data_IF_093842077051
#
_entry.id   IF_093842077051
#
_cell.length_a   1.000
_cell.length_b   1.000
_cell.length_c   1.000
_cell.angle_alpha   90.00
_cell.angle_beta   90.00
_cell.angle_gamma   90.00
#
_symmetry.space_group_name_H-M   'P 1'
#
loop_
_entity.id
_entity.type
_entity.pdbx_description
1 polymer ?
#
# COMPACT_ATOMS: atom_id res chain seq x y z
N UNK A 1 17.68 -23.70 7.29
CA UNK A 1 17.86 -22.44 7.69
C UNK A 1 17.93 -22.76 9.45
N UNK A 2 16.79 -22.94 9.68
CA UNK A 2 16.78 -23.48 11.48
C UNK A 2 16.93 -24.21 11.97
N UNK A 3 16.95 -25.91 11.27
CA UNK A 3 17.91 -26.47 11.16
C UNK A 3 19.26 -26.67 11.46
N UNK A 4 20.03 -25.55 10.40
CA UNK A 4 21.23 -26.02 10.59
C UNK A 4 22.11 -24.60 11.35
N UNK A 5 21.12 -23.71 12.37
CA UNK A 5 21.58 -22.88 13.11
C UNK A 5 21.42 -23.88 14.59
N UNK A 6 20.08 -24.60 14.69
CA UNK A 6 20.33 -25.22 15.74
C UNK A 6 22.01 -26.29 15.81
N UNK A 7 22.41 -26.63 13.88
CA UNK A 7 23.62 -27.67 14.41
C UNK A 7 24.66 -27.08 14.84
N UNK A 8 24.35 -25.26 14.91
CA UNK A 8 25.68 -24.55 14.78
C UNK A 8 26.00 -23.78 16.41
N UNK A 9 24.99 -24.38 17.27
CA UNK A 9 25.15 -24.27 18.94
C UNK A 9 25.72 -25.65 19.15
N UNK A 10 26.07 -26.83 18.65
CA UNK A 10 26.52 -28.06 19.02
C UNK A 10 28.03 -27.73 18.67
N UNK A 11 29.22 -27.55 19.20
CA UNK A 11 30.14 -27.39 19.16
C UNK A 11 31.24 -28.34 18.52
N UNK A 12 30.35 -29.91 17.83
CA UNK A 12 31.14 -30.57 17.33
C UNK A 12 31.68 -30.48 16.08
N UNK A 13 32.82 -30.26 15.92
CA UNK A 13 33.35 -30.28 14.58
C UNK A 13 33.51 -31.54 13.61
N UNK A 14 33.43 -32.62 14.33
CA UNK A 14 33.05 -34.10 13.57
C UNK A 14 32.29 -34.40 12.73
N UNK A 15 31.17 -33.62 12.63
CA UNK A 15 29.95 -33.72 11.48
C UNK A 15 30.26 -32.59 10.41
N UNK A 16 31.47 -31.91 10.31
CA UNK A 16 31.92 -31.33 9.10
C UNK A 16 32.11 -31.87 8.20
N UNK A 17 33.44 -33.01 8.62
CA UNK A 17 34.15 -33.37 7.65
C UNK A 17 33.77 -34.58 6.74
N UNK A 18 31.91 -34.94 7.00
CA UNK A 18 31.35 -35.81 6.52
C UNK A 18 30.60 -35.56 5.41
N UNK A 19 30.42 -34.73 5.58
CA UNK A 19 30.03 -33.72 3.72
C UNK A 19 30.93 -33.21 2.57
N UNK A 20 32.08 -33.84 2.83
CA UNK A 20 33.32 -34.07 1.90
C UNK A 20 33.49 -34.77 0.98
N UNK A 21 32.96 -35.96 0.97
CA UNK A 21 33.18 -37.18 0.59
C UNK A 21 32.01 -37.97 -0.23
N UNK A 22 31.05 -37.18 -0.72
CA UNK A 22 30.14 -37.25 -1.76
C UNK A 22 30.15 -36.29 -2.72
N UNK A 23 30.33 -36.94 -3.81
CA UNK A 23 30.46 -35.65 -5.45
C UNK A 23 29.78 -34.51 -5.29
N UNK A 24 30.31 -33.50 -4.55
CA UNK A 24 29.56 -32.21 -4.25
C UNK A 24 29.13 -31.23 -5.25
N UNK A 25 28.36 -30.70 -5.74
CA UNK A 25 27.79 -30.52 -7.20
C UNK A 25 28.60 -28.38 -6.94
N UNK A 26 29.00 -28.29 -8.27
CA UNK A 26 29.76 -26.79 -8.00
C UNK A 26 29.14 -25.68 -6.75
N UNK A 27 27.51 -26.11 -6.39
CA UNK A 27 26.89 -25.01 -5.67
C UNK A 27 27.28 -25.05 -4.21
N UNK A 28 27.28 -26.76 -3.49
CA UNK A 28 27.55 -26.91 -2.51
C UNK A 28 28.97 -26.22 -1.67
N UNK A 29 29.94 -26.58 -2.94
CA UNK A 29 31.36 -26.12 -2.35
C UNK A 29 30.90 -24.86 -2.30
N UNK A 30 30.40 -23.95 -2.98
CA UNK A 30 30.29 -22.59 -3.33
C UNK A 30 29.53 -22.04 -1.81
N UNK A 31 28.77 -22.66 -1.46
CA UNK A 31 27.85 -22.18 -0.17
C UNK A 31 28.71 -22.81 0.90
N UNK A 32 29.26 -23.44 1.06
CA UNK A 32 30.26 -24.35 2.14
C UNK A 32 31.76 -23.03 2.39
N UNK A 33 31.60 -22.64 1.01
CA UNK A 33 33.29 -21.37 1.22
C UNK A 33 32.37 -19.98 1.56
N UNK A 34 31.06 -19.71 1.44
CA UNK A 34 30.55 -18.53 2.38
C UNK A 34 30.25 -18.96 3.33
N UNK A 35 29.66 -19.68 3.74
CA UNK A 35 29.78 -19.91 5.17
C UNK A 35 30.85 -20.07 6.06
N UNK A 36 32.00 -20.58 5.81
CA UNK A 36 33.00 -20.71 6.19
C UNK A 36 33.97 -19.40 6.24
N UNK A 37 33.96 -18.52 5.31
CA UNK A 37 34.27 -17.20 5.55
C UNK A 37 33.26 -16.32 6.61
N UNK A 38 32.50 -16.48 6.71
CA UNK A 38 31.21 -15.48 7.69
C UNK A 38 31.47 -16.06 9.05
N UNK A 39 32.12 -17.44 9.51
CA UNK A 39 32.87 -17.95 10.55
C UNK A 39 33.56 -17.33 11.03
N UNK A 40 34.90 -17.37 9.84
CA UNK A 40 35.66 -16.48 10.64
C UNK A 40 35.87 -15.17 10.76
N UNK A 41 34.72 -14.74 9.85
CA UNK A 41 35.05 -13.13 10.23
C UNK A 41 34.03 -13.12 11.69
N UNK A 42 33.21 -13.72 12.51
CA UNK A 42 32.92 -14.40 13.81
C UNK A 42 33.55 -14.42 14.69
N UNK A 43 34.61 -15.01 14.34
CA UNK A 43 35.38 -15.09 15.30
C UNK A 43 37.02 -14.62 15.35
N UNK A 44 36.76 -13.48 14.22
CA UNK A 44 37.77 -12.37 14.36
C UNK A 44 38.81 -12.75 13.58
N UNK A 45 39.57 -13.50 12.92
CA UNK A 45 39.65 -14.37 11.74
C UNK A 45 40.00 -13.98 10.85
N UNK A 46 40.43 -12.57 10.67
CA UNK A 46 40.25 -11.85 9.41
C UNK A 46 40.68 -12.08 8.11
N UNK A 47 42.61 -12.70 8.73
CA UNK A 47 43.32 -12.91 7.23
C UNK A 47 42.70 -14.58 6.69
N UNK A 48 42.44 -15.34 7.51
CA UNK A 48 41.84 -16.74 6.62
C UNK A 48 40.17 -16.32 6.10
N UNK A 49 39.37 -15.41 6.97
CA UNK A 49 38.41 -15.14 6.40
C UNK A 49 38.37 -14.66 4.49
N UNK A 50 39.53 -13.28 4.58
CA UNK A 50 39.79 -13.15 2.94
C UNK A 50 39.68 -13.96 2.31
N UNK A 51 41.03 -15.20 2.39
CA UNK A 51 41.01 -16.02 1.50
C UNK A 51 39.62 -16.72 1.14
N UNK A 52 39.05 -17.34 1.85
CA UNK A 52 37.34 -18.15 1.55
C UNK A 52 36.62 -16.87 0.58
N UNK A 53 36.77 -15.67 1.15
CA UNK A 53 35.60 -15.06 0.31
C UNK A 53 36.42 -14.44 -0.67
N UNK A 54 37.53 -14.70 -1.30
CA UNK A 54 38.31 -14.35 -2.86
C UNK A 54 38.31 -15.53 -3.41
N UNK A 55 38.12 -16.66 -2.62
CA UNK A 55 37.64 -18.03 -3.12
C UNK A 55 36.22 -18.25 -3.76
N UNK A 56 35.51 -17.48 -2.69
CA UNK A 56 33.86 -17.33 -3.07
C UNK A 56 33.55 -17.23 -4.53
N UNK A 57 34.59 -15.82 -4.21
CA UNK A 57 34.41 -14.66 -5.09
C UNK A 57 34.43 -15.42 -6.55
N UNK A 58 36.14 -15.86 -6.29
CA UNK A 58 36.44 -16.67 -8.16
C UNK A 58 35.63 -17.29 -8.73
N UNK A 59 34.95 -18.23 -7.80
CA UNK A 59 33.97 -19.43 -7.96
C UNK A 59 32.66 -19.12 -8.73
N UNK A 60 32.38 -18.11 -8.08
CA UNK A 60 30.69 -17.29 -8.50
C UNK A 60 30.87 -16.40 -9.44
N UNK A 61 32.03 -15.58 -9.69
CA UNK A 61 32.30 -15.02 -11.03
C UNK A 61 32.22 -15.76 -12.10
N UNK A 62 32.89 -16.77 -12.17
CA UNK A 62 33.30 -17.80 -12.91
C UNK A 62 31.40 -18.16 -13.69
N UNK A 63 30.74 -18.32 -12.40
CA UNK A 63 29.08 -18.86 -12.58
C UNK A 63 28.17 -17.70 -13.40
N UNK A 64 28.49 -16.13 -12.72
CA UNK A 64 27.60 -15.62 -13.24
C UNK A 64 27.94 -14.87 -14.50
N UNK A 65 29.58 -14.95 -14.88
CA UNK A 65 29.75 -14.59 -16.37
C UNK A 65 29.58 -15.85 -17.70
N UNK A 66 28.63 -16.76 -16.86
CA UNK A 66 27.76 -17.43 -18.03
C UNK A 66 26.70 -17.43 -17.86
N UNK A 67 25.68 -17.05 -16.87
CA UNK A 67 24.37 -17.14 -16.37
C UNK A 67 24.08 -15.98 -16.77
N UNK A 68 24.79 -14.59 -16.78
CA UNK A 68 24.17 -13.31 -17.53
C UNK A 68 24.05 -12.80 -19.47
N UNK A 69 24.74 -14.04 -19.73
CA UNK A 69 24.70 -14.30 -20.92
C UNK A 69 23.20 -14.77 -21.35
N UNK A 70 22.82 -15.58 -20.89
CA UNK A 70 21.45 -15.66 -20.81
C UNK A 70 20.25 -15.35 -20.45
N UNK A 71 20.69 -14.60 -19.10
CA UNK A 71 19.65 -14.07 -18.52
C UNK A 71 19.71 -13.27 -17.63
N UNK A 72 19.35 -11.60 -17.16
CA UNK A 72 19.85 -11.50 -15.62
C UNK A 72 19.04 -12.12 -14.94
N UNK A 73 17.59 -13.21 -14.47
CA UNK A 73 17.20 -13.03 -13.94
C UNK A 73 17.61 -14.62 -13.39
N UNK A 74 18.48 -15.33 -14.31
CA UNK A 74 19.01 -16.96 -13.69
C UNK A 74 20.51 -16.16 -12.84
N UNK A 75 21.41 -15.26 -13.62
CA UNK A 75 22.47 -14.70 -12.87
C UNK A 75 21.63 -14.33 -11.04
N UNK A 76 20.75 -13.82 -11.28
CA UNK A 76 20.12 -12.90 -9.80
C UNK A 76 20.71 -13.28 -8.53
N UNK A 77 20.82 -14.63 -8.33
CA UNK A 77 20.65 -15.07 -7.08
C UNK A 77 22.40 -15.52 -6.67
N UNK A 78 23.15 -15.84 -7.49
CA UNK A 78 24.45 -15.32 -7.62
C UNK A 78 25.37 -13.55 -7.61
N UNK A 79 24.40 -12.88 -8.02
CA UNK A 79 24.51 -11.44 -7.77
C UNK A 79 24.34 -11.02 -6.88
N UNK A 80 23.51 -11.50 -5.72
CA UNK A 80 22.96 -11.09 -4.68
C UNK A 80 24.14 -11.58 -3.69
N UNK A 81 24.61 -12.56 -4.04
CA UNK A 81 25.89 -13.72 -3.14
C UNK A 81 27.11 -12.73 -3.43
N UNK A 82 27.61 -12.49 -4.57
CA UNK A 82 28.56 -11.61 -4.59
C UNK A 82 28.39 -10.18 -3.81
N UNK A 83 27.02 -9.50 -3.90
CA UNK A 83 27.09 -8.58 -3.30
C UNK A 83 26.95 -8.71 -1.30
N UNK A 84 26.73 -9.85 -0.93
CA UNK A 84 26.87 -10.49 0.09
C UNK A 84 28.81 -10.15 0.50
N UNK A 85 29.33 -11.01 -0.28
CA UNK A 85 30.94 -11.08 -0.06
C UNK A 85 30.79 -10.06 -0.08
N UNK A 86 31.16 -9.00 -0.57
CA UNK A 86 31.87 -7.66 -0.93
C UNK A 86 31.55 -6.75 -0.09
N UNK A 87 29.79 -7.01 0.67
CA UNK A 87 29.77 -6.43 2.12
C UNK A 87 29.73 -7.02 3.16
N UNK A 88 30.72 -8.39 3.43
CA UNK A 88 31.35 -9.19 4.18
C UNK A 88 32.90 -8.43 4.25
N UNK A 89 33.35 -8.01 3.20
CA UNK A 89 34.81 -7.55 2.86
C UNK A 89 34.79 -5.95 3.51
N UNK A 90 33.56 -5.56 2.96
CA UNK A 90 33.67 -3.76 4.03
C UNK A 90 33.84 -3.65 5.38
N UNK A 91 33.20 -4.98 6.34
CA UNK A 91 33.35 -5.11 7.56
C UNK A 91 34.52 -4.91 8.35
N UNK A 92 35.60 -5.13 7.29
CA UNK A 92 37.27 -5.31 7.55
C UNK A 92 38.22 -5.27 7.07
N UNK A 93 39.00 -4.18 6.66
CA UNK A 93 40.23 -3.56 6.10
C UNK A 93 41.78 -4.50 6.00
N UNK A 94 42.23 -4.27 4.65
CA UNK A 94 43.27 -4.78 4.86
C UNK A 94 44.43 -5.18 5.71
N UNK A 95 44.52 -4.64 7.00
CA UNK A 95 44.86 -4.30 8.32
C UNK A 95 44.48 -4.71 9.40
N UNK A 96 42.95 -5.57 9.01
CA UNK A 96 42.45 -6.24 10.36
C UNK A 96 41.71 -5.45 11.23
N UNK A 97 41.38 -4.09 10.46
CA UNK A 97 40.37 -3.31 11.57
C UNK A 97 39.23 -3.24 10.98
N UNK A 98 38.04 -3.32 12.08
CA UNK A 98 36.88 -3.18 11.40
C UNK A 98 36.35 -1.51 10.95
N UNK A 99 36.05 -1.69 10.13
CA UNK A 99 35.60 -0.35 9.36
C UNK A 99 33.78 -0.25 9.14
N UNK A 100 32.98 0.32 10.30
CA UNK A 100 31.86 0.50 10.29
C UNK A 100 31.16 1.59 9.87
N UNK A 101 30.03 1.82 9.13
CA UNK A 101 28.85 0.93 8.17
C UNK A 101 28.51 1.45 7.85
N UNK A 102 28.60 0.67 6.04
CA UNK A 102 27.49 0.38 5.24
C UNK A 102 26.78 -1.06 5.35
N UNK A 103 25.33 -0.99 5.06
CA UNK A 103 24.38 -1.67 4.86
C UNK A 103 24.74 -3.06 5.24
N UNK A 104 25.49 -3.90 5.89
CA UNK A 104 25.36 -5.05 6.46
C UNK A 104 25.52 -5.43 7.91
N UNK A 105 24.82 -4.46 8.57
CA UNK A 105 24.96 -4.59 10.22
C UNK A 105 24.60 -6.04 11.19
N UNK A 106 23.73 -6.72 10.11
CA UNK A 106 23.60 -8.34 10.91
C UNK A 106 24.25 -9.20 11.53
N UNK A 107 25.59 -9.01 11.05
CA UNK A 107 26.87 -9.96 11.54
C UNK A 107 27.69 -9.62 12.56
N UNK A 108 27.48 -8.32 13.08
CA UNK A 108 28.35 -7.60 14.33
C UNK A 108 27.62 -7.18 14.83
N UNK A 109 26.24 -6.67 14.94
CA UNK A 109 25.70 -5.81 16.09
C UNK A 109 24.48 -6.96 16.58
N UNK A 110 24.06 -6.45 17.57
CA UNK A 110 23.21 -7.07 18.06
C UNK A 110 21.86 -6.59 17.47
N UNK A 111 20.49 -7.74 17.20
CA UNK A 111 19.64 -7.12 16.88
C UNK A 111 18.85 -6.09 17.08
N UNK A 112 18.75 -5.77 18.42
CA UNK A 112 18.52 -4.35 19.23
C UNK A 112 19.07 -3.65 18.61
N UNK A 113 20.32 -3.13 17.64
CA UNK A 113 21.25 -1.92 17.32
C UNK A 113 20.48 -1.76 16.27
N UNK A 114 19.76 -2.22 15.46
CA UNK A 114 19.61 -2.76 14.09
C UNK A 114 17.79 -3.08 13.91
N UNK A 115 17.22 -2.90 14.81
CA UNK A 115 15.78 -2.87 15.23
C UNK A 115 14.92 -2.92 13.43
N UNK A 116 15.04 -1.37 13.20
CA UNK A 116 14.56 -1.01 11.81
C UNK A 116 14.63 -2.27 10.94
N UNK A 117 15.65 -2.51 10.47
CA UNK A 117 15.91 -3.56 9.54
C UNK A 117 15.64 -5.21 9.53
N UNK A 118 15.43 -5.19 11.10
CA UNK A 118 14.76 -7.04 11.51
C UNK A 118 13.66 -6.49 11.12
N UNK A 119 12.51 -5.67 11.69
CA UNK A 119 11.18 -5.19 11.52
C UNK A 119 10.75 -5.59 10.14
N UNK A 120 11.48 -4.76 8.86
CA UNK A 120 11.12 -5.06 7.69
C UNK A 120 11.59 -6.44 7.23
N UNK A 121 12.54 -7.51 7.54
CA UNK A 121 12.76 -8.58 7.37
C UNK A 121 11.76 -9.38 8.33
N UNK A 122 11.19 -9.20 9.34
CA UNK A 122 9.84 -10.09 9.61
C UNK A 122 8.70 -9.95 8.78
N UNK A 123 8.43 -8.75 8.24
CA UNK A 123 7.64 -8.13 7.34
C UNK A 123 7.73 -8.93 6.16
N UNK A 124 8.73 -9.04 5.77
CA UNK A 124 8.82 -9.88 4.77
C UNK A 124 8.65 -11.36 4.94
N UNK A 125 9.12 -11.77 5.87
CA UNK A 125 8.57 -13.48 6.58
C UNK A 125 7.45 -13.25 6.49
N UNK A 126 6.92 -12.48 7.17
CA UNK A 126 4.95 -12.65 7.11
C UNK A 126 4.42 -12.54 5.69
N UNK A 127 4.55 -11.14 5.12
CA UNK A 127 4.05 -11.44 3.37
C UNK A 127 4.48 -13.07 2.76
N UNK A 128 5.60 -13.46 2.85
CA UNK A 128 6.22 -14.70 2.15
C UNK A 128 5.30 -15.86 3.00
N UNK A 129 4.44 -16.10 4.09
CA UNK A 129 3.94 -16.87 4.66
C UNK A 129 4.60 -17.70 5.84
N UNK A 130 6.48 -17.29 5.81
CA UNK A 130 7.05 -17.83 7.01
C UNK A 130 7.01 -17.54 8.42
N UNK A 131 5.73 -17.19 8.91
CA UNK A 131 5.45 -17.17 9.98
C UNK A 131 6.24 -17.59 11.12
N UNK A 132 6.81 -18.37 11.33
CA UNK A 132 7.50 -19.09 12.20
C UNK A 132 9.24 -18.26 12.16
N UNK A 133 9.53 -18.04 11.36
CA UNK A 133 10.93 -16.57 10.58
C UNK A 133 10.53 -15.84 11.52
N UNK A 134 9.24 -15.04 10.97
CA UNK A 134 8.61 -13.60 11.33
C UNK A 134 8.92 -13.52 13.07
N UNK A 135 7.92 -14.55 13.91
CA UNK A 135 7.71 -14.71 15.24
C UNK A 135 9.81 -15.06 16.09
N UNK A 136 10.45 -16.02 15.65
CA UNK A 136 11.47 -16.06 15.97
C UNK A 136 12.21 -14.46 16.22
N UNK A 137 12.01 -13.67 14.85
CA UNK A 137 12.79 -12.53 15.07
C UNK A 137 12.43 -11.73 15.65
N UNK A 138 11.36 -11.37 15.80
CA UNK A 138 10.31 -10.77 16.77
C UNK A 138 10.67 -10.87 18.33
N UNK A 139 10.26 -11.90 18.62
CA UNK A 139 10.62 -12.69 20.35
C UNK A 139 12.01 -12.13 20.63
N UNK A 140 13.15 -12.45 19.37
CA UNK A 140 14.48 -11.62 19.48
C UNK A 140 14.55 -10.00 19.51
N UNK A 141 13.96 -9.42 18.98
CA UNK A 141 14.07 -7.85 19.36
C UNK A 141 13.20 -7.08 20.40
N UNK A 142 12.14 -8.25 21.06
CA UNK A 142 11.52 -8.22 22.44
C UNK A 142 12.02 -8.30 23.28
N UNK A 143 13.27 -9.43 23.32
CA UNK A 143 13.90 -9.59 24.74
C UNK A 143 12.84 -10.52 25.50
N UNK A 144 11.91 -11.09 25.07
CA UNK A 144 10.87 -11.83 26.01
C UNK A 144 10.20 -12.32 24.82
N UNK A 145 9.58 -13.29 25.18
CA UNK A 145 8.77 -14.38 24.65
C UNK A 145 6.97 -13.97 25.01
N UNK A 146 6.00 -13.11 24.41
CA UNK A 146 5.04 -12.88 24.88
C UNK A 146 3.92 -14.00 24.72
N UNK A 147 4.02 -14.98 24.29
CA UNK A 147 3.31 -16.17 24.41
C UNK A 147 3.92 -17.38 25.72
N UNK A 148 4.65 -17.30 26.39
CA UNK A 148 5.23 -17.88 27.60
C UNK A 148 4.74 -16.64 28.88
N UNK A 149 5.10 -15.55 28.41
CA UNK A 149 4.66 -14.61 29.99
C UNK A 149 3.26 -14.41 29.73
N UNK A 150 2.60 -14.67 31.45
CA UNK A 150 1.20 -14.67 31.47
C UNK A 150 0.41 -13.24 31.39
N UNK A 151 -0.71 -13.26 30.73
CA UNK A 151 -1.46 -12.75 30.19
C UNK A 151 -1.73 -10.47 30.71
N UNK A 152 -1.31 -10.79 31.64
CA UNK A 152 -1.06 -9.13 32.53
C UNK A 152 0.13 -8.57 32.44
N UNK A 153 1.42 -8.89 31.92
CA UNK A 153 2.34 -8.24 31.99
C UNK A 153 2.20 -7.63 30.34
N UNK A 154 2.36 -6.58 30.74
CA UNK A 154 2.63 -5.07 29.48
C UNK A 154 3.94 -5.61 28.86
N UNK A 155 3.84 -5.37 27.54
CA UNK A 155 4.85 -5.57 26.54
C UNK A 155 5.91 -3.90 26.87
N UNK A 156 6.92 -4.12 27.12
CA UNK A 156 7.84 -3.36 27.47
C UNK A 156 9.02 -3.52 26.25
N UNK A 157 9.62 -1.94 25.47
CA UNK A 157 10.94 -2.22 24.83
C UNK A 157 10.39 -0.93 23.39
N UNK A 158 10.94 -1.23 22.37
CA UNK A 158 11.01 0.18 21.53
C UNK A 158 9.18 0.11 21.00
N UNK A 159 8.77 1.10 21.12
CA UNK A 159 7.17 0.91 20.28
C UNK A 159 7.53 0.68 19.02
N UNK A 160 8.24 0.98 18.25
CA UNK A 160 8.32 0.15 16.64
C UNK A 160 8.43 -1.60 16.60
N UNK A 161 9.22 -1.90 17.37
CA UNK A 161 8.96 -3.68 17.74
C UNK A 161 7.97 -4.10 17.76
N UNK A 162 7.21 -3.44 19.06
CA UNK A 162 5.65 -3.62 19.61
C UNK A 162 5.18 -3.61 18.55
N UNK A 163 5.04 -2.53 17.77
CA UNK A 163 3.60 -2.20 16.82
C UNK A 163 3.95 -3.51 15.82
N UNK A 164 5.48 -3.65 15.19
CA UNK A 164 5.78 -4.94 14.42
C UNK A 164 4.97 -6.21 15.02
N UNK A 165 5.18 -7.01 16.43
CA UNK A 165 5.08 -8.07 16.82
C UNK A 165 3.51 -7.79 17.07
N UNK A 166 2.61 -6.87 17.33
CA UNK A 166 1.48 -6.79 17.69
C UNK A 166 0.52 -7.08 15.73
N UNK A 167 0.78 -6.55 14.83
CA UNK A 167 1.00 -6.75 13.39
C UNK A 167 0.94 -8.63 13.51
N UNK A 168 2.05 -9.09 13.29
CA UNK A 168 2.30 -10.51 13.54
C UNK A 168 1.07 -11.09 13.69
N UNK A 169 0.93 -10.45 15.38
CA UNK A 169 -0.27 -11.69 16.19
C UNK A 169 -1.66 -11.56 15.25
N UNK A 170 -2.16 -9.76 14.59
CA UNK A 170 -3.06 -9.79 14.60
C UNK A 170 -2.96 -11.03 12.82
N UNK A 171 -1.96 -11.19 12.50
CA UNK A 171 -2.19 -12.00 11.22
C UNK A 171 -2.14 -13.30 11.05
N UNK A 172 -2.39 -13.87 12.39
CA UNK A 172 -2.35 -15.00 12.53
C UNK A 172 -3.89 -15.49 11.80
N UNK A 173 -4.48 -14.80 12.66
CA UNK A 173 -5.93 -14.56 12.22
C UNK A 173 -7.24 -15.86 13.15
N UNK A 174 -7.05 -15.84 14.06
CA UNK A 174 -7.35 -16.18 15.50
C UNK A 174 -8.04 -15.32 16.35
N UNK A 175 -9.57 -15.37 16.34
CA UNK A 175 -10.29 -13.79 16.82
C UNK A 175 -9.58 -14.09 18.34
N UNK A 176 -9.45 -14.47 19.18
CA UNK A 176 -8.87 -14.44 20.06
C UNK A 176 -7.94 -13.70 20.15
N UNK A 177 -6.75 -13.87 19.52
CA UNK A 177 -5.61 -13.36 19.45
C UNK A 177 -5.21 -11.75 18.90
N UNK A 178 -6.41 -11.99 17.54
CA UNK A 178 -7.07 -10.65 17.19
C UNK A 178 -7.75 -9.11 18.25
N UNK A 179 -8.31 -9.79 18.97
CA UNK A 179 -9.18 -8.73 19.86
C UNK A 179 -7.54 -8.55 20.79
N UNK A 180 -7.08 -9.95 22.06
CA UNK A 180 -5.88 -9.30 22.86
C UNK A 180 -4.92 -8.29 22.01
N UNK A 181 -4.59 -8.66 20.45
CA UNK A 181 -3.62 -7.58 19.75
C UNK A 181 -3.89 -5.91 19.73
N UNK A 182 -5.46 -6.17 19.55
CA UNK A 182 -6.08 -5.00 20.03
C UNK A 182 -6.17 -3.78 21.21
N UNK A 183 -6.52 -4.66 22.25
CA UNK A 183 -6.07 -4.33 23.41
C UNK A 183 -5.04 -3.84 23.45
N UNK A 184 -3.96 -4.32 23.56
CA UNK A 184 -2.45 -3.51 23.73
C UNK A 184 -1.96 -2.72 22.82
N UNK A 185 -3.05 -2.65 21.54
CA UNK A 185 -2.05 -1.67 20.54
C UNK A 185 -3.12 -0.31 21.27
N UNK A 186 -3.88 -0.59 21.49
CA UNK A 186 -4.64 0.51 22.29
C UNK A 186 -3.88 0.92 23.71
N UNK A 187 -3.27 0.15 24.57
CA UNK A 187 -2.63 0.41 25.33
C UNK A 187 -0.81 0.80 25.17
N UNK A 188 -0.85 0.50 23.54
CA UNK A 188 0.41 1.10 22.79
C UNK A 188 0.26 2.77 23.06
N UNK A 189 -0.87 2.67 22.10
CA UNK A 189 -1.14 4.52 21.85
C UNK A 189 -1.37 5.41 22.87
N UNK A 190 -2.06 5.26 24.05
CA UNK A 190 -2.34 5.61 25.51
C UNK A 190 -0.60 5.96 25.87
N UNK A 191 -0.06 4.61 26.00
CA UNK A 191 1.42 5.50 26.34
C UNK A 191 2.25 6.36 25.43
N UNK A 192 2.02 6.21 23.83
CA UNK A 192 2.66 7.24 23.29
C UNK A 192 1.54 8.56 23.57
N UNK A 193 0.63 9.02 23.57
CA UNK A 193 -0.03 10.21 23.82
C UNK A 193 0.16 10.60 25.58
N UNK A 194 0.64 10.03 25.76
CA UNK A 194 1.19 10.32 27.52
C UNK A 194 3.03 10.93 27.11
N UNK A 195 3.40 10.46 26.36
CA UNK A 195 4.87 10.81 26.11
C UNK A 195 4.99 12.23 25.62
N UNK A 196 5.90 12.79 25.94
CA UNK A 196 6.16 14.26 25.46
C UNK A 196 6.71 14.59 23.99
N UNK A 197 6.08 15.55 23.43
CA UNK A 197 6.80 15.42 22.09
C UNK A 197 7.96 15.42 21.56
N UNK A 198 9.49 16.73 23.03
CA UNK A 198 10.15 16.66 23.14
C UNK A 198 10.85 15.32 22.57
N UNK A 199 10.57 14.63 24.00
CA UNK A 199 11.72 12.35 23.79
C UNK A 199 11.21 12.00 22.43
N UNK A 200 10.25 12.22 21.15
CA UNK A 200 10.42 11.87 19.94
C UNK A 200 11.25 12.41 19.04
N UNK A 201 12.09 13.96 18.90
CA UNK A 201 12.86 14.18 18.29
C UNK A 201 14.56 13.32 19.03
N UNK A 202 14.59 13.18 20.17
CA UNK A 202 15.88 12.27 20.56
C UNK A 202 16.62 11.50 20.28
N UNK A 203 15.11 10.44 19.34
CA UNK A 203 15.92 9.56 18.53
C UNK A 203 16.07 9.15 17.18
N UNK A 204 16.37 10.74 16.36
CA UNK A 204 16.48 10.65 15.25
C UNK A 204 17.34 11.67 14.99
N UNK A 205 19.12 11.05 15.55
CA UNK A 205 19.92 11.85 14.63
C UNK A 205 20.68 11.18 13.96
N UNK A 206 19.71 10.66 12.22
CA UNK A 206 20.04 10.54 10.96
C UNK A 206 19.33 11.53 10.57
N UNK A 207 19.79 12.01 9.56
CA UNK A 207 18.96 12.97 8.04
C UNK A 207 18.79 12.19 6.97
N UNK A 208 17.71 11.79 6.72
CA UNK A 208 17.27 11.06 5.61
C UNK A 208 16.02 9.97 5.86
N UNK A 209 15.72 9.48 7.16
CA UNK A 209 14.64 9.11 7.11
C UNK A 209 13.15 9.76 7.40
N UNK A 210 12.05 9.53 6.82
CA UNK A 210 10.92 10.68 6.81
C UNK A 210 10.44 10.21 8.20
N UNK A 211 10.45 11.27 9.41
CA UNK A 211 10.08 10.82 10.90
C UNK A 211 8.91 10.95 10.20
N UNK A 212 7.77 9.86 10.26
CA UNK A 212 6.71 10.22 9.94
C UNK A 212 6.38 9.25 11.67
N UNK A 213 5.44 10.09 12.53
CA UNK A 213 5.26 10.19 13.98
C UNK A 213 4.62 8.37 13.60
N UNK A 214 5.53 7.71 14.80
CA UNK A 214 4.54 5.81 15.03
C UNK A 214 3.47 6.20 15.63
N UNK A 215 2.90 7.02 16.06
CA UNK A 215 1.41 7.43 16.84
C UNK A 215 0.39 7.60 15.88
N UNK A 216 0.61 8.07 14.50
CA UNK A 216 0.12 8.31 13.34
C UNK A 216 0.00 6.78 12.99
N UNK A 217 0.82 5.79 12.94
CA UNK A 217 0.58 4.78 12.12
C UNK A 217 -0.14 3.53 12.83
N UNK A 218 0.43 3.97 14.36
CA UNK A 218 -0.61 2.92 15.56
C UNK A 218 -1.99 3.40 15.27
N UNK A 219 -2.41 4.96 15.46
CA UNK A 219 -3.93 5.21 15.55
C UNK A 219 -4.61 4.90 13.96
N UNK A 220 -3.50 4.49 12.89
CA UNK A 220 -4.17 4.08 11.46
C UNK A 220 -4.73 2.23 12.18
N UNK A 221 -4.13 2.00 12.80
CA UNK A 221 -4.25 0.34 13.02
C UNK A 221 -5.29 0.31 13.74
N UNK A 222 -5.48 1.03 14.88
CA UNK A 222 -6.48 0.90 15.96
C UNK A 222 -7.57 1.24 15.48
N UNK A 223 -8.06 2.51 14.17
CA UNK A 223 -9.15 2.45 13.45
C UNK A 223 -9.30 1.08 12.21
N UNK A 224 -8.58 0.78 11.94
CA UNK A 224 -8.57 -0.21 10.89
C UNK A 224 -8.83 -1.36 11.40
N UNK A 225 -8.44 -1.76 12.75
CA UNK A 225 -8.77 -2.79 13.20
C UNK A 225 -9.82 -3.06 14.25
N UNK A 226 -10.48 -1.65 14.92
CA UNK A 226 -11.93 -1.83 15.54
C UNK A 226 -12.98 -1.59 14.48
N UNK A 227 -12.49 -1.49 13.22
CA UNK A 227 -13.33 -1.42 12.15
C UNK A 227 -14.06 -2.96 12.19
N UNK A 228 -12.90 -3.98 12.17
CA UNK A 228 -12.67 -5.31 11.30
C UNK A 228 -13.66 -5.80 12.82
N UNK A 229 -13.29 -5.76 13.92
CA UNK A 229 -13.61 -6.20 15.05
C UNK A 229 -15.28 -5.60 15.27
N UNK A 230 -15.22 -4.96 15.22
CA UNK A 230 -16.61 -4.05 15.74
C UNK A 230 -16.89 -3.02 14.64
N UNK A 231 -17.96 -3.50 13.66
CA UNK A 231 -18.50 -2.75 12.79
C UNK A 231 -19.55 -1.88 12.64
N UNK A 232 -19.63 -1.54 14.15
CA UNK A 232 -20.65 -0.91 14.75
C UNK A 232 -20.72 0.19 15.76
N UNK A 233 -19.09 0.58 16.54
CA UNK A 233 -18.81 1.74 17.15
C UNK A 233 -17.93 2.84 16.84
N UNK A 234 -18.82 3.16 16.08
CA UNK A 234 -18.22 4.19 14.85
C UNK A 234 -17.71 5.61 15.42
N UNK A 235 -18.29 6.44 16.67
CA UNK A 235 -17.54 7.34 17.20
C UNK A 235 -15.70 6.44 17.31
N UNK A 236 -15.89 5.48 18.24
CA UNK A 236 -14.15 5.31 18.54
C UNK A 236 -13.81 5.14 17.41
N UNK A 237 -14.23 4.73 16.23
CA UNK A 237 -13.10 4.53 14.69
C UNK A 237 -12.79 6.18 14.70
N UNK A 238 -13.90 6.61 14.62
CA UNK A 238 -13.98 8.50 14.36
C UNK A 238 -12.57 8.91 14.84
N UNK A 239 -12.48 9.03 16.75
CA UNK A 239 -11.55 9.34 17.15
C UNK A 239 -10.49 8.68 17.02
N UNK A 240 -10.61 7.37 16.58
CA UNK A 240 -8.62 6.81 15.95
C UNK A 240 -8.13 7.60 15.19
N UNK A 241 -9.06 8.09 13.72
CA UNK A 241 -8.49 8.17 12.46
C UNK A 241 -8.60 10.24 12.86
N UNK A 242 -9.20 10.34 13.80
CA UNK A 242 -9.29 12.07 13.76
C UNK A 242 -7.86 11.99 14.42
N UNK A 243 -7.28 11.16 15.73
CA UNK A 243 -6.00 11.46 16.49
C UNK A 243 -4.85 11.12 14.94
N UNK A 244 -5.43 10.24 14.40
CA UNK A 244 -4.39 9.74 13.22
C UNK A 244 -4.19 11.47 12.26
N UNK A 245 -5.01 11.96 11.73
CA UNK A 245 -4.99 13.16 11.05
C UNK A 245 -4.24 14.61 11.34
N UNK A 246 -4.88 14.24 13.04
CA UNK A 246 -3.80 15.21 13.42
C UNK A 246 -2.42 15.10 14.23
N UNK A 247 -2.18 13.98 14.02
CA UNK A 247 -0.90 13.30 13.88
C UNK A 247 -0.06 13.29 12.70
N UNK A 248 -0.42 13.53 11.90
CA UNK A 248 -0.21 13.66 10.52
C UNK A 248 -0.79 13.90 9.26
N UNK A 249 -1.24 15.10 9.31
CA UNK A 249 -1.70 16.18 8.32
C UNK A 249 -1.63 15.91 6.62
N UNK A 250 0.07 15.58 6.53
CA UNK A 250 0.40 15.70 5.27
C UNK A 250 0.61 14.02 4.75
N UNK A 251 -0.13 12.98 5.48
CA UNK A 251 0.54 11.56 5.27
C UNK A 251 -0.90 11.12 4.79
N UNK A 252 -0.81 11.13 2.99
CA UNK A 252 -1.79 11.01 2.09
C UNK A 252 -2.50 9.44 2.43
N UNK A 253 -2.24 8.37 3.41
CA UNK A 253 -2.59 7.29 3.25
C UNK A 253 -3.27 7.44 4.92
N UNK A 254 -2.95 8.61 5.48
CA UNK A 254 -3.87 8.74 6.99
C UNK A 254 -5.34 8.98 6.25
N UNK A 255 -5.59 10.02 5.35
CA UNK A 255 -6.31 10.87 4.98
C UNK A 255 -7.48 9.67 3.76
N UNK A 256 -6.68 8.78 3.28
CA UNK A 256 -7.16 7.32 2.24
C UNK A 256 -7.98 6.38 3.14
N UNK A 257 -7.50 5.97 4.69
CA UNK A 257 -8.25 5.20 5.29
C UNK A 257 -9.76 5.65 5.79
N UNK A 258 -9.45 7.05 6.45
CA UNK A 258 -10.47 7.88 7.12
C UNK A 258 -11.29 8.20 6.18
N UNK A 259 -11.23 8.54 4.74
CA UNK A 259 -12.25 8.68 3.91
C UNK A 259 -13.34 7.52 3.16
N UNK A 260 -12.44 6.57 3.22
CA UNK A 260 -12.83 5.10 3.01
C UNK A 260 -13.78 4.34 4.11
N UNK A 261 -13.75 4.77 5.12
CA UNK A 261 -14.70 4.41 6.25
C UNK A 261 -15.72 5.38 6.16
N UNK A 262 -15.28 6.31 6.37
CA UNK A 262 -16.89 7.22 6.63
C UNK A 262 -17.55 7.38 5.32
N UNK A 263 -17.04 7.00 3.75
CA UNK A 263 -18.04 6.44 2.77
C UNK A 263 -18.75 5.57 2.59
N UNK A 264 -18.00 3.98 3.64
CA UNK A 264 -18.60 2.79 4.14
C UNK A 264 -20.02 3.06 4.95
N UNK A 265 -19.41 3.76 5.93
CA UNK A 265 -20.24 4.13 7.01
C UNK A 265 -21.68 5.10 6.56
N UNK A 266 -21.33 5.93 5.84
CA UNK A 266 -22.33 7.05 5.50
C UNK A 266 -23.03 5.88 4.51
N UNK A 267 -22.87 5.03 3.51
CA UNK A 267 -23.44 4.06 2.57
C UNK A 267 -24.18 3.11 2.94
N UNK A 268 -23.94 2.96 4.49
CA UNK A 268 -24.18 1.75 5.28
C UNK A 268 -25.85 2.75 6.13
N UNK A 269 -25.81 3.18 6.29
CA UNK A 269 -26.68 4.35 7.05
C UNK A 269 -27.65 5.06 5.93
N UNK A 270 -27.30 5.27 4.55
CA UNK A 270 -28.40 5.80 3.33
C UNK A 270 -29.01 4.52 3.39
N UNK A 271 -28.39 3.16 3.12
CA UNK A 271 -28.95 1.87 2.86
C UNK A 271 -30.14 1.99 3.51
N UNK A 272 -30.15 2.09 5.04
CA UNK A 272 -30.81 1.58 6.28
C UNK A 272 -32.08 2.83 6.39
N UNK A 273 -31.95 3.49 5.71
CA UNK A 273 -32.38 5.05 5.07
C UNK A 273 -32.47 6.15 6.33
N UNK A 274 -31.32 5.72 7.44
CA UNK A 274 -30.80 6.94 8.13
C UNK A 274 -30.04 7.81 7.75
N UNK A 275 -30.59 8.71 6.79
CA UNK A 275 -30.43 10.16 5.87
C UNK A 275 -29.89 10.89 6.78
N UNK A 276 -30.07 11.49 8.18
CA UNK A 276 -29.78 12.39 9.58
C UNK A 276 -28.24 12.37 9.74
N UNK A 277 -28.20 10.94 9.93
CA UNK A 277 -26.94 9.81 10.68
C UNK A 277 -25.58 10.02 9.43
N UNK A 278 -26.24 9.71 8.13
CA UNK A 278 -25.50 9.49 7.08
C UNK A 278 -24.74 11.21 6.36
N UNK A 279 -25.40 12.15 6.68
CA UNK A 279 -24.96 13.38 6.63
C UNK A 279 -23.84 14.00 7.63
N UNK A 280 -23.97 13.00 8.60
CA UNK A 280 -22.41 13.54 9.65
C UNK A 280 -21.40 12.84 9.04
N UNK A 281 -21.63 12.61 8.29
CA UNK A 281 -20.01 11.87 7.92
C UNK A 281 -19.71 12.48 6.12
N UNK A 282 -20.82 12.90 5.58
CA UNK A 282 -20.11 13.08 4.28
C UNK A 282 -19.28 14.90 4.08
N UNK A 283 -18.95 15.43 5.34
CA UNK A 283 -17.96 16.67 5.39
C UNK A 283 -16.62 15.90 5.80
N UNK A 284 -16.84 14.85 6.82
CA UNK A 284 -15.45 14.14 6.69
C UNK A 284 -15.05 13.09 5.90
N UNK A 285 -16.06 12.57 5.14
CA UNK A 285 -15.73 11.90 3.67
C UNK A 285 -15.49 13.09 2.56
N UNK A 286 -15.75 13.87 2.26
CA UNK A 286 -15.31 14.90 1.06
C UNK A 286 -13.84 15.44 1.65
N UNK A 287 -13.39 16.06 2.70
CA UNK A 287 -12.46 16.71 3.67
C UNK A 287 -11.31 15.67 3.49
N UNK A 288 -11.38 14.04 3.83
CA UNK A 288 -10.36 13.53 3.13
C UNK A 288 -10.23 13.09 2.36
N UNK A 289 -11.01 13.39 1.25
CA UNK A 289 -11.06 13.04 -0.29
C UNK A 289 -10.22 14.01 -1.21
N UNK A 290 -9.93 15.43 -0.45
CA UNK A 290 -9.75 16.29 -0.84
C UNK A 290 -7.81 16.29 -0.38
N UNK A 291 -7.79 15.76 0.73
CA UNK A 291 -6.21 15.66 1.24
C UNK A 291 -5.63 14.45 0.91
N UNK A 292 -6.64 13.56 0.38
CA UNK A 292 -5.78 11.91 -0.23
C UNK A 292 -5.54 12.62 -1.51
N UNK A 293 -5.93 13.56 -2.12
CA UNK A 293 -6.32 13.96 -3.96
C UNK A 293 -4.51 14.41 -3.55
N UNK A 294 -5.01 16.04 -2.67
CA UNK A 294 -4.00 17.16 -2.86
C UNK A 294 -2.20 16.13 -2.32
N UNK A 295 -2.18 15.04 -1.54
CA UNK A 295 -1.12 14.70 -1.13
C UNK A 295 -0.76 13.59 -2.11
N UNK A 296 -1.77 13.16 -2.75
CA UNK A 296 -1.47 11.90 -3.65
C UNK A 296 -1.03 12.75 -5.18
N UNK A 297 -1.56 13.56 -5.64
CA UNK A 297 -1.09 14.11 -6.59
C UNK A 297 0.76 14.38 -6.68
N UNK A 298 1.13 14.76 -5.81
CA UNK A 298 2.73 14.59 -5.49
C UNK A 298 3.33 13.56 -5.20
N UNK A 299 2.40 12.02 -4.80
CA UNK A 299 3.48 11.07 -4.92
C UNK A 299 3.33 10.09 -6.12
N UNK A 300 4.11 9.40 -6.59
CA UNK A 300 3.70 8.13 -7.57
C UNK A 300 3.11 7.51 -7.44
N UNK A 301 1.56 7.82 -7.78
CA UNK A 301 0.71 7.11 -7.92
C UNK A 301 -0.95 7.58 -8.24
N UNK A 302 -0.84 7.78 -9.78
CA UNK A 302 -2.06 8.35 -10.52
C UNK A 302 -3.23 7.31 -10.54
N UNK A 303 -3.35 6.24 -10.21
CA UNK A 303 -4.06 5.79 -9.74
C UNK A 303 -5.45 5.82 -8.64
N UNK A 304 -4.68 6.20 -7.69
CA UNK A 304 -6.02 6.36 -6.78
C UNK A 304 -6.67 7.34 -6.84
N UNK A 305 -6.27 8.44 -7.09
CA UNK A 305 -6.63 9.46 -7.39
C UNK A 305 -7.77 9.50 -8.17
N UNK A 306 -7.74 9.10 -9.33
CA UNK A 306 -8.61 8.41 -10.15
C UNK A 306 -9.87 8.25 -9.54
N UNK A 307 -9.71 7.07 -8.66
CA UNK A 307 -10.78 6.62 -8.28
C UNK A 307 -11.30 7.49 -7.31
N UNK A 308 -10.68 8.28 -6.41
CA UNK A 308 -11.34 9.38 -5.17
C UNK A 308 -11.87 9.92 -6.14
N UNK A 309 -11.37 10.64 -7.18
CA UNK A 309 -12.26 11.86 -8.12
C UNK A 309 -13.74 11.10 -8.46
N UNK A 310 -13.76 9.95 -9.16
CA UNK A 310 -15.50 8.99 -9.69
C UNK A 310 -15.80 8.96 -8.37
N UNK A 311 -15.23 8.63 -7.29
CA UNK A 311 -16.10 8.65 -5.72
C UNK A 311 -16.95 9.80 -5.11
N UNK A 312 -15.92 10.95 -5.30
CA UNK A 312 -16.16 12.43 -5.16
C UNK A 312 -17.59 12.68 -6.37
N UNK A 313 -17.69 12.50 -7.58
CA UNK A 313 -18.56 13.10 -8.41
C UNK A 313 -19.61 12.26 -8.29
N UNK A 314 -19.47 10.93 -7.97
CA UNK A 314 -20.72 9.68 -7.41
C UNK A 314 -21.76 10.46 -6.38
N UNK A 315 -20.85 10.71 -5.28
CA UNK A 315 -21.26 11.66 -3.90
C UNK A 315 -22.04 12.87 -4.17
N UNK A 316 -21.47 13.49 -5.09
CA UNK A 316 -21.75 14.98 -5.62
C UNK A 316 -23.18 14.80 -6.21
N UNK A 317 -23.14 13.88 -7.11
CA UNK A 317 -24.90 13.58 -8.37
C UNK A 317 -25.45 13.33 -7.50
N UNK A 318 -25.23 12.25 -6.18
CA UNK A 318 -26.50 11.35 -5.43
C UNK A 318 -26.89 12.58 -3.99
N UNK A 319 -26.12 13.43 -4.12
CA UNK A 319 -26.41 14.52 -3.01
C UNK A 319 -27.38 14.91 -2.97
N UNK A 320 -28.48 14.82 -2.25
CA UNK A 320 -29.48 15.76 -2.07
C UNK A 320 -29.05 17.36 -1.41
N UNK A 321 -28.51 17.93 -0.86
CA UNK A 321 -27.75 19.16 0.58
C UNK A 321 -27.08 19.99 -0.56
N UNK A 322 -27.95 21.08 -1.06
CA UNK A 322 -27.15 21.85 -1.53
C UNK A 322 -25.65 22.26 -1.47
N UNK A 323 -25.59 22.89 0.05
CA UNK A 323 -23.98 23.24 0.92
C UNK A 323 -23.08 21.64 0.38
N UNK A 324 -23.74 20.48 0.60
CA UNK A 324 -22.68 19.31 0.37
C UNK A 324 -22.28 19.65 -1.18
N UNK A 325 -23.32 19.93 -2.07
CA UNK A 325 -23.12 19.90 -3.61
C UNK A 325 -22.08 21.28 -3.96
N UNK A 326 -22.13 22.64 -3.30
CA UNK A 326 -21.27 23.60 -4.04
C UNK A 326 -19.94 23.79 -3.08
N UNK A 327 -19.63 23.09 -1.86
CA UNK A 327 -18.22 22.53 -1.40
C UNK A 327 -17.94 21.42 -2.12
N UNK A 328 -18.51 20.62 -2.81
CA UNK A 328 -17.89 19.26 -3.27
C UNK A 328 -17.09 20.09 -5.16
N UNK A 329 -18.40 21.09 -5.63
CA UNK A 329 -18.05 21.83 -6.61
C UNK A 329 -17.10 22.57 -6.80
N UNK A 330 -16.78 23.47 -5.48
CA UNK A 330 -15.54 24.24 -5.36
C UNK A 330 -14.37 23.55 -5.36
N UNK A 331 -14.32 22.43 -4.82
CA UNK A 331 -13.10 21.47 -4.61
C UNK A 331 -12.57 21.03 -5.84
N UNK A 332 -13.59 20.49 -6.91
CA UNK A 332 -13.54 19.81 -8.29
C UNK A 332 -12.82 20.91 -9.15
N UNK A 333 -13.48 22.80 -8.86
CA UNK A 333 -13.08 23.36 -9.55
C UNK A 333 -11.56 23.52 -9.46
N UNK A 334 -11.27 23.11 -7.79
CA UNK A 334 -9.87 23.78 -7.34
C UNK A 334 -8.83 22.65 -7.57
N UNK A 335 -9.22 21.54 -8.07
CA UNK A 335 -8.21 20.16 -8.32
C UNK A 335 -8.24 20.57 -9.97
N UNK A 336 -9.20 20.59 -10.78
CA UNK A 336 -9.22 21.20 -12.36
C UNK A 336 -8.52 22.22 -12.30
N UNK A 337 -7.99 23.38 -11.63
CA UNK A 337 -7.14 24.35 -11.69
C UNK A 337 -5.64 23.74 -11.53
N UNK A 338 -5.33 22.32 -11.07
CA UNK A 338 -4.18 22.27 -10.18
C UNK A 338 -3.41 20.98 -11.49
N UNK A 339 -4.75 20.01 -11.86
CA UNK A 339 -4.43 19.01 -12.62
C UNK A 339 -5.66 18.59 -13.64
N UNK A 340 -5.91 19.41 -14.05
CA UNK A 340 -7.04 19.36 -15.33
C UNK A 340 -7.33 18.21 -15.63
N UNK A 341 -6.29 17.48 -15.93
CA UNK A 341 -6.14 15.61 -16.88
C UNK A 341 -6.82 14.95 -15.99
N UNK A 342 -6.52 15.02 -15.15
CA UNK A 342 -7.07 14.28 -14.00
C UNK A 342 -8.72 13.96 -13.52
N UNK A 343 -9.82 15.34 -13.92
CA UNK A 343 -10.68 15.68 -14.36
C UNK A 343 -11.74 15.58 -15.55
N UNK A 344 -11.05 15.93 -16.25
CA UNK A 344 -11.73 15.99 -17.95
C UNK A 344 -12.52 14.52 -18.04
N UNK A 345 -11.98 13.87 -18.67
CA UNK A 345 -12.32 12.20 -18.76
C UNK A 345 -13.75 12.50 -17.73
N UNK A 346 -13.77 12.27 -16.38
CA UNK A 346 -14.71 12.38 -15.39
C UNK A 346 -15.91 12.50 -15.29
N UNK A 347 -15.36 14.21 -15.63
CA UNK A 347 -16.08 14.69 -15.96
C UNK A 347 -17.29 15.34 -17.57
N UNK A 348 -16.53 14.95 -18.20
CA UNK A 348 -17.00 14.83 -19.75
C UNK A 348 -18.29 13.73 -19.89
N UNK A 349 -17.83 12.33 -19.30
CA UNK A 349 -18.92 11.21 -18.46
C UNK A 349 -19.99 11.62 -18.21
N UNK A 350 -19.93 12.64 -16.82
CA UNK A 350 -21.02 13.46 -16.42
C UNK A 350 -21.93 14.22 -17.08
N UNK A 351 -21.03 14.83 -18.46
CA UNK A 351 -21.79 15.84 -18.84
C UNK A 351 -23.12 14.96 -19.93
N UNK A 352 -22.78 14.14 -20.17
CA UNK A 352 -23.42 12.87 -20.95
C UNK A 352 -24.94 12.41 -20.20
N UNK A 353 -25.02 12.24 -19.35
CA UNK A 353 -25.67 12.10 -18.59
C UNK A 353 -27.22 12.11 -18.67
N UNK A 354 -28.31 11.06 -18.12
CA UNK A 354 -29.70 11.07 -18.66
C UNK A 354 -30.32 12.64 -17.69
N UNK A 355 -30.00 11.98 -16.18
CA UNK A 355 -30.36 13.31 -15.65
C UNK A 355 -29.90 14.96 -15.60
N UNK A 356 -31.23 15.87 -16.18
CA UNK A 356 -30.59 17.22 -16.43
C UNK A 356 -29.69 18.21 -15.54
N UNK A 357 -30.12 17.80 -14.38
CA UNK A 357 -29.17 18.61 -13.20
C UNK A 357 -27.84 18.45 -13.01
N UNK A 358 -27.50 16.84 -13.17
CA UNK A 358 -26.33 16.12 -13.56
C UNK A 358 -25.62 16.86 -14.55
N UNK A 359 -26.18 17.03 -15.47
CA UNK A 359 -25.68 17.33 -16.92
C UNK A 359 -25.29 19.16 -16.79
N UNK A 360 -26.13 19.87 -16.51
CA UNK A 360 -26.12 21.10 -15.92
C UNK A 360 -24.77 21.29 -15.24
N UNK A 361 -24.83 20.86 -13.75
CA UNK A 361 -23.59 20.57 -12.44
C UNK A 361 -22.57 20.31 -13.32
N UNK A 362 -22.37 19.26 -14.04
CA UNK A 362 -20.71 19.09 -14.35
C UNK A 362 -20.73 20.01 -15.71
N UNK A 363 -21.21 20.72 -16.91
CA UNK A 363 -21.13 21.30 -17.43
C UNK A 363 -20.59 22.47 -16.72
N UNK A 364 -21.55 23.30 -15.90
CA UNK A 364 -21.05 24.31 -14.99
C UNK A 364 -19.46 24.18 -14.54
N UNK A 365 -18.62 22.75 -14.31
CA UNK A 365 -17.64 22.89 -13.87
C UNK A 365 -16.40 22.43 -15.26
N UNK A 366 -17.24 21.77 -16.41
CA UNK A 366 -16.40 21.74 -16.95
C UNK A 366 -15.86 23.17 -18.04
N UNK A 367 -17.04 24.49 -17.94
CA UNK A 367 -17.05 25.39 -18.38
C UNK A 367 -16.06 26.49 -17.87
N UNK A 368 -15.99 26.03 -16.56
CA UNK A 368 -15.33 27.01 -15.43
C UNK A 368 -13.89 26.48 -15.69
N UNK A 369 -13.85 24.94 -15.34
CA UNK A 369 -11.96 24.52 -16.26
C UNK A 369 -11.46 25.34 -17.69
N UNK A 370 -12.29 25.50 -18.43
CA UNK A 370 -12.36 25.91 -19.97
C UNK A 370 -11.42 26.91 -19.74
N UNK A 371 -11.96 28.11 -18.52
CA UNK A 371 -11.54 29.51 -18.52
C UNK A 371 -10.06 29.34 -18.21
N UNK A 372 -9.51 27.92 -17.27
CA UNK A 372 -7.97 28.09 -17.21
C UNK A 372 -7.15 27.19 -18.31
N UNK A 373 -7.77 26.00 -18.64
CA UNK A 373 -7.28 24.52 -19.44
C UNK A 373 -8.14 25.02 -21.07
N UNK A 374 -8.33 25.85 -21.66
CA UNK A 374 -9.42 25.63 -22.98
C UNK A 374 -8.98 24.46 -23.97
N UNK A 375 -8.12 24.77 -24.32
CA UNK A 375 -7.08 23.59 -25.59
C UNK A 375 -7.37 22.02 -24.87
N UNK A 376 -7.36 22.05 -23.98
CA UNK A 376 -7.36 20.58 -23.09
C UNK A 376 -8.85 20.25 -23.32
N UNK A 377 -9.51 21.26 -22.55
CA UNK A 377 -10.75 20.61 -22.61
C UNK A 377 -11.53 20.61 -24.05
N UNK A 378 -11.20 20.72 -24.64
CA UNK A 378 -11.66 21.00 -26.75
C UNK A 378 -11.21 19.84 -26.85
N UNK A 379 -9.87 20.04 -26.98
CA UNK A 379 -9.08 18.31 -27.35
C UNK A 379 -9.77 16.74 -26.70
N UNK A 380 -9.68 17.26 -25.16
CA UNK A 380 -10.78 15.96 -24.59
C UNK A 380 -12.39 16.10 -25.38
N UNK A 381 -12.93 17.00 -24.92
CA UNK A 381 -14.19 16.45 -25.61
C UNK A 381 -14.03 16.30 -26.99
N UNK A 382 -13.42 16.49 -27.83
CA UNK A 382 -13.35 15.87 -29.36
C UNK A 382 -13.09 14.50 -28.90
N UNK A 383 -12.07 14.41 -28.56
CA UNK A 383 -11.46 12.43 -28.40
C UNK A 383 -12.57 11.61 -27.60
N UNK A 384 -13.52 12.26 -26.56
CA UNK A 384 -14.65 11.85 -25.83
C UNK A 384 -15.76 11.87 -26.83
N UNK A 385 -16.15 12.41 -27.85
CA UNK A 385 -17.14 12.56 -28.86
C UNK A 385 -16.86 11.12 -29.69
N UNK A 386 -15.84 11.45 -30.89
CA UNK A 386 -15.23 10.56 -31.36
C UNK A 386 -15.16 9.41 -30.96
N UNK A 387 -14.69 8.52 -29.56
CA UNK A 387 -14.02 7.52 -29.26
C UNK A 387 -15.87 6.93 -28.83
N UNK A 388 -16.83 7.83 -28.32
CA UNK A 388 -18.18 7.54 -28.15
C UNK A 388 -18.70 6.85 -29.80
N UNK A 389 -18.43 7.82 -30.82
CA UNK A 389 -18.64 7.47 -32.09
C UNK A 389 -18.17 6.39 -32.88
N UNK A 390 -16.82 6.14 -32.54
CA UNK A 390 -16.08 4.95 -33.08
C UNK A 390 -16.54 3.86 -32.07
N UNK A 391 -17.39 3.83 -31.20
CA UNK A 391 -17.60 2.83 -30.21
C UNK A 391 -18.81 1.97 -30.25
N UNK A 392 -19.98 3.03 -31.12
CA UNK A 392 -21.13 2.42 -31.39
C UNK A 392 -21.36 2.79 -32.92
N UNK A 393 -21.15 1.94 -33.53
CA UNK A 393 -21.45 2.32 -35.26
C UNK A 393 -23.21 2.06 -35.41
N UNK A 394 -23.41 3.26 -36.61
CA UNK A 394 -24.42 3.52 -36.73
C UNK A 394 -25.07 2.50 -36.94
N UNK A 395 -24.70 1.36 -37.17
CA UNK A 395 -25.40 -0.12 -38.36
C UNK A 395 -25.39 -0.78 -36.80
N UNK A 396 -24.45 -0.75 -35.91
CA UNK A 396 -25.38 -1.53 -34.89
C UNK A 396 -26.36 -0.94 -34.23
N UNK A 397 -26.44 0.39 -33.69
CA UNK A 397 -27.23 0.85 -33.15
C UNK A 397 -28.55 1.02 -33.90
N UNK A 398 -28.46 0.67 -35.18
CA UNK A 398 -29.95 0.60 -35.80
C UNK A 398 -30.76 -0.85 -36.26
N UNK A 399 -29.10 -2.18 -35.59
CA UNK A 399 -29.69 -3.00 -35.69
C UNK A 399 -30.11 -3.71 -34.59
N UNK A 400 -29.48 -3.41 -33.61
CA UNK A 400 -30.50 -3.27 -32.18
C UNK A 400 -31.32 -2.72 -31.69
N UNK A 401 -31.68 -1.43 -32.79
CA UNK A 401 -33.16 -0.46 -32.49
C UNK A 401 -34.13 -1.50 -33.28
N UNK A 402 -33.77 -1.93 -34.65
CA UNK A 402 -34.56 -2.51 -35.49
C UNK A 402 -35.38 -3.70 -34.77
N UNK A 403 -34.36 -4.59 -33.74
CA UNK A 403 -34.80 -5.59 -33.17
C UNK A 403 -35.53 -5.45 -32.19
N UNK A 404 -35.62 -4.50 -31.52
CA UNK A 404 -36.19 -3.81 -30.27
C UNK A 404 -37.45 -3.08 -31.06
N UNK A 405 -37.71 -2.78 -32.01
CA UNK A 405 -38.63 -2.49 -32.72
C UNK A 405 -39.62 -3.37 -32.92
N UNK A 406 -39.11 -4.17 -33.89
CA UNK A 406 -39.42 -5.50 -33.81
C UNK A 406 -40.28 -6.54 -33.26
N UNK A 407 -39.90 -6.50 -31.67
CA UNK A 407 -40.23 -7.35 -30.93
C UNK A 407 -41.72 -6.72 -30.11
N UNK A 408 -41.27 -5.42 -30.16
CA UNK A 408 -42.86 -4.31 -29.65
C UNK A 408 -44.03 -4.12 -30.67
N UNK A 409 -43.32 -4.29 -31.88
CA UNK A 409 -44.39 -4.07 -32.79
C UNK A 409 -45.07 -5.73 -32.93
N UNK A 410 -44.08 -7.35 -33.33
CA UNK A 410 -44.90 -8.54 -33.00
C UNK A 410 -45.14 -8.95 -32.37
N UNK A 411 -44.35 -8.61 -31.12
CA UNK A 411 -44.38 -9.49 -29.53
C UNK A 411 -45.62 -8.80 -29.15
N UNK A 412 -45.61 -7.23 -28.71
CA UNK A 412 -46.52 -6.47 -27.97
C UNK A 412 -47.43 -5.95 -28.25
N UNK A 413 -47.16 -5.69 -29.56
CA UNK A 413 -48.55 -5.16 -30.71
C UNK A 413 -48.30 -3.37 -30.35
N UNK A 414 -47.19 -2.97 -29.55
CA UNK A 414 -46.89 -1.45 -29.45
C UNK A 414 -46.35 -0.79 -30.17
N UNK A 415 -47.61 -0.70 -30.75
CA UNK A 415 -46.85 0.51 -32.01
C UNK A 415 -46.28 2.02 -31.68
N UNK A 416 -47.22 2.53 -30.81
CA UNK A 416 -46.08 3.69 -30.04
C UNK A 416 -44.76 3.60 -29.57
N UNK A 417 -44.63 2.73 -29.35
CA UNK A 417 -43.37 2.02 -28.60
C UNK A 417 -42.31 1.81 -29.45
N UNK A 418 -42.63 0.80 -30.73
CA UNK A 418 -42.12 0.75 -31.62
C UNK A 418 -41.59 2.30 -32.24
N UNK A 419 -42.76 3.47 -32.48
CA UNK A 419 -42.35 4.60 -32.99
C UNK A 419 -41.32 5.27 -31.98
N UNK A 420 -41.47 5.42 -30.69
CA UNK A 420 -40.37 6.21 -29.96
C UNK A 420 -39.14 5.61 -29.62
N UNK A 421 -38.46 4.24 -30.53
CA UNK A 421 -37.38 3.65 -30.68
C UNK A 421 -36.65 3.82 -31.87
N UNK A 422 -37.82 4.04 -32.72
CA UNK A 422 -36.88 4.25 -34.22
C UNK A 422 -36.89 5.81 -34.38
N UNK A 423 -37.93 6.88 -34.08
CA UNK A 423 -37.71 7.92 -34.55
C UNK A 423 -36.32 9.14 -33.73
N UNK A 424 -35.98 8.63 -32.98
CA UNK A 424 -34.47 9.28 -32.95
C UNK A 424 -33.28 8.65 -33.70
N UNK A 425 -33.39 7.71 -34.05
CA UNK A 425 -32.24 6.87 -34.55
C UNK A 425 -32.76 7.89 -36.72
N UNK A 426 -33.99 8.03 -36.86
CA UNK A 426 -34.61 8.60 -38.06
C UNK A 426 -34.08 10.08 -37.64
N UNK A 427 -34.50 11.04 -36.99
CA UNK A 427 -33.60 12.63 -36.56
C UNK A 427 -32.00 12.04 -36.77
N UNK A 428 -31.11 11.40 -35.88
CA UNK A 428 -29.35 11.29 -35.91
C UNK A 428 -29.34 11.07 -37.74
N UNK A 429 -30.28 10.78 -38.60
CA UNK A 429 -29.67 10.38 -40.03
C UNK A 429 -30.13 11.48 -40.62
N UNK A 430 -30.89 12.43 -40.03
CA UNK A 430 -31.93 14.06 -40.97
C UNK A 430 -30.30 14.75 -40.71
N UNK A 431 -29.67 14.58 -39.12
CA UNK A 431 -28.84 15.83 -38.88
C UNK A 431 -27.63 14.79 -39.42
N UNK A 432 -27.07 14.00 -40.12
CA UNK A 432 -26.13 13.58 -41.29
C UNK A 432 -24.56 13.05 -39.95
N UNK A 433 -24.97 13.18 -38.64
CA UNK A 433 -23.91 13.00 -37.68
C UNK A 433 -23.51 11.36 -37.40
#
# INVERSE_FOLDING_TARGET
MAEYVSRLDDGDETNLRVLGNTAATGDEISNGTFFRAVLLVRRGKYDQAHEYVERAMKCLATKVAVLVLESYERAYSNMIRIQQLSELEENYDLNGRCLMPSQNRSLVLPPTEVAETWIKFSSLCRKSGRITQARSTLTKLLQFDPESTHETVRYHGDPQVIQAYLKYQWSLGEDHRRKEAFTRLKDLAMDLSRTPVLQQSMQSSIPGCSIMPLAARVYLKLGTWQWALSPGSDDEILNAFRNETHCAAEWAKAWHNGKLFNTAVMSHYTLRGFSNIAGQFVVSAVTGYFHSIACGAHAKGVDNSLQDILRLLTLWIHSNNRAIRELIQSLLMRIGQSHPQALMYPLLVACKSISSLRKQAAQEVVDKVRQHSGVLVDEAQLVSTELIRMAILWHEMWHEALEEASRLYFGEHNIEGMLNVLEPLHQMLEEGE
#
